data_IF_762150716653
#
_entry.id   IF_762150716653
#
_cell.length_a   1.000
_cell.length_b   1.000
_cell.length_c   1.000
_cell.angle_alpha   90.00
_cell.angle_beta   90.00
_cell.angle_gamma   90.00
#
_symmetry.space_group_name_H-M   'P 1'
#
loop_
_entity.id
_entity.type
_entity.pdbx_description
1 polymer ?
#
# COMPACT_ATOMS: atom_id res chain seq x y z
N UNK A 1 11.85 51.01 11.01
CA UNK A 1 12.14 49.18 10.71
C UNK A 1 10.92 48.18 12.05
N UNK A 2 10.16 47.66 10.56
CA UNK A 2 9.15 46.85 10.78
C UNK A 2 9.45 45.54 9.98
N UNK A 3 9.88 44.32 10.42
CA UNK A 3 10.34 43.38 9.50
C UNK A 3 9.25 42.30 9.84
N UNK A 4 8.29 41.89 8.18
CA UNK A 4 6.84 41.07 8.62
C UNK A 4 7.67 39.98 8.13
N UNK A 5 7.72 38.88 9.27
CA UNK A 5 8.09 37.39 8.99
C UNK A 5 6.64 36.81 8.40
N UNK A 6 6.98 36.77 7.16
CA UNK A 6 5.67 35.46 6.08
C UNK A 6 5.82 34.26 7.12
N UNK A 7 5.31 34.15 8.07
CA UNK A 7 5.07 32.55 8.54
C UNK A 7 4.93 31.64 7.38
N UNK A 8 5.94 30.24 6.46
CA UNK A 8 5.18 29.64 5.51
C UNK A 8 4.74 28.80 6.38
N UNK A 9 3.08 28.70 6.02
CA UNK A 9 2.49 27.41 7.19
C UNK A 9 3.19 26.02 5.53
N UNK A 10 4.13 25.71 6.32
CA UNK A 10 3.94 24.02 5.61
C UNK A 10 2.85 23.18 5.44
N UNK A 11 1.99 23.46 4.25
CA UNK A 11 0.58 22.65 4.34
C UNK A 11 1.25 21.00 4.09
N UNK A 12 1.59 20.33 5.67
CA UNK A 12 1.62 18.99 5.27
C UNK A 12 0.99 18.67 4.35
N UNK A 13 1.94 17.13 3.57
CA UNK A 13 1.35 16.31 2.80
C UNK A 13 -0.05 15.42 2.93
N UNK A 14 -1.24 15.57 3.09
CA UNK A 14 -2.18 15.01 2.95
C UNK A 14 -1.97 13.61 2.65
N UNK A 15 -1.45 13.61 1.37
CA UNK A 15 -1.13 12.42 0.62
C UNK A 15 -0.72 10.91 0.98
N UNK A 16 0.38 11.49 1.81
CA UNK A 16 1.26 10.33 2.67
C UNK A 16 0.07 9.64 3.61
N UNK A 17 -0.36 10.41 4.43
CA UNK A 17 -1.25 9.53 5.33
C UNK A 17 -2.11 8.84 4.66
N UNK A 18 -2.52 8.72 2.91
CA UNK A 18 -3.70 7.62 2.68
C UNK A 18 -2.78 6.43 2.16
N UNK A 19 -1.51 6.27 1.59
CA UNK A 19 -1.11 5.31 1.44
C UNK A 19 -0.85 4.66 2.61
N UNK A 20 -0.35 5.09 4.09
CA UNK A 20 -0.41 4.34 5.15
C UNK A 20 -1.68 3.88 5.47
N UNK A 21 -3.05 4.13 5.21
CA UNK A 21 -4.20 3.77 5.16
C UNK A 21 -4.39 2.65 4.64
N UNK A 22 -4.45 2.27 3.36
CA UNK A 22 -4.08 1.10 2.74
C UNK A 22 -3.29 -0.33 3.38
N UNK A 23 -2.13 0.54 3.63
CA UNK A 23 -1.26 -0.49 3.97
C UNK A 23 -1.73 -1.32 5.80
N UNK A 24 -1.76 -0.23 6.39
CA UNK A 24 -2.86 -0.58 7.73
C UNK A 24 -4.03 -1.29 7.53
N UNK A 25 -4.67 -1.12 7.09
CA UNK A 25 -6.21 -1.79 6.30
C UNK A 25 -5.60 -3.68 5.66
N UNK A 26 -4.72 -3.44 5.08
CA UNK A 26 -3.88 -4.86 4.99
C UNK A 26 -3.66 -5.69 5.92
N UNK A 27 -2.99 -4.87 6.85
CA UNK A 27 -2.03 -5.42 7.97
C UNK A 27 -3.38 -5.65 9.00
N UNK A 28 -4.59 -4.89 9.69
CA UNK A 28 -5.53 -5.27 10.47
C UNK A 28 -6.23 -6.85 9.63
N UNK A 29 -6.47 -6.87 8.47
CA UNK A 29 -7.06 -7.80 7.84
C UNK A 29 -5.92 -9.10 7.53
N UNK A 30 -4.68 -9.51 7.83
CA UNK A 30 -3.54 -10.24 8.32
C UNK A 30 -3.87 -10.75 9.58
N UNK A 31 -4.15 -9.70 10.57
CA UNK A 31 -3.99 -9.69 12.14
C UNK A 31 -5.33 -10.37 12.50
N UNK A 32 -6.65 -10.10 11.74
CA UNK A 32 -7.88 -10.71 11.61
C UNK A 32 -7.66 -12.50 11.31
N UNK A 33 -6.55 -12.89 10.13
CA UNK A 33 -7.14 -14.14 9.63
C UNK A 33 -5.46 -14.73 10.53
N UNK A 34 -4.57 -14.09 11.37
CA UNK A 34 -4.15 -14.93 12.12
C UNK A 34 -5.07 -15.64 13.53
N UNK A 35 -6.31 -14.71 13.91
CA UNK A 35 -6.96 -14.65 15.24
C UNK A 35 -7.80 -15.99 14.11
N UNK A 36 -8.02 -16.14 13.06
CA UNK A 36 -8.57 -17.30 13.02
C UNK A 36 -8.48 -18.57 12.76
N UNK A 37 -6.66 -18.52 12.07
CA UNK A 37 -6.03 -19.57 11.76
C UNK A 37 -6.05 -19.98 13.43
N UNK A 38 -5.59 -19.24 14.62
CA UNK A 38 -5.71 -19.59 16.25
C UNK A 38 -6.74 -19.92 16.52
N UNK A 39 -8.05 -19.68 16.44
CA UNK A 39 -9.47 -20.38 16.53
C UNK A 39 -9.54 -21.24 15.56
N UNK A 40 -9.00 -21.62 14.63
CA UNK A 40 -8.86 -22.84 14.04
C UNK A 40 -8.28 -23.99 14.39
N UNK A 41 -7.22 -23.71 14.90
CA UNK A 41 -6.24 -24.57 15.85
C UNK A 41 -6.65 -25.11 17.17
N UNK A 42 -7.24 -24.41 17.85
CA UNK A 42 -7.94 -24.95 18.92
C UNK A 42 -9.84 -25.63 18.98
N UNK A 43 -10.34 -25.03 17.69
CA UNK A 43 -11.09 -26.31 16.98
C UNK A 43 -10.71 -27.62 17.04
N UNK A 44 -9.65 -27.54 15.95
CA UNK A 44 -8.91 -28.88 15.98
C UNK A 44 -8.46 -29.92 17.60
N UNK A 45 -8.28 -28.82 18.40
CA UNK A 45 -7.82 -29.55 19.41
C UNK A 45 -9.18 -29.95 20.24
N UNK A 46 -10.09 -29.42 20.21
CA UNK A 46 -11.35 -29.91 20.65
C UNK A 46 -12.01 -30.64 20.06
N UNK A 47 -12.22 -31.34 18.65
CA UNK A 47 -12.14 -32.74 18.07
C UNK A 47 -11.26 -33.63 18.27
N UNK A 48 -9.92 -33.39 18.97
CA UNK A 48 -9.15 -34.36 19.12
C UNK A 48 -9.82 -34.87 20.43
N UNK A 49 -9.96 -34.57 21.60
CA UNK A 49 -10.76 -34.62 22.59
C UNK A 49 -11.74 -35.31 22.52
N UNK A 50 -13.33 -34.86 21.33
CA UNK A 50 -14.30 -35.23 21.51
C UNK A 50 -13.52 -37.04 20.63
N UNK A 51 -12.89 -36.89 19.61
CA UNK A 51 -12.55 -38.44 19.48
C UNK A 51 -12.35 -38.90 19.91
N UNK A 52 -11.32 -38.50 21.05
CA UNK A 52 -10.75 -39.84 22.41
C UNK A 52 -11.77 -40.67 23.33
N UNK A 53 -13.12 -39.86 23.05
CA UNK A 53 -14.22 -40.46 24.04
C UNK A 53 -14.50 -41.92 23.48
N UNK A 54 -14.90 -42.24 24.34
CA UNK A 54 -15.78 -44.04 24.11
C UNK A 54 -17.27 -43.43 22.88
N UNK A 55 -17.98 -43.22 23.16
CA UNK A 55 -18.90 -42.54 21.99
C UNK A 55 -18.74 -40.75 21.83
N UNK A 56 -18.36 -41.13 20.88
CA UNK A 56 -17.79 -39.63 20.03
C UNK A 56 -19.47 -39.22 19.95
N UNK A 57 -19.75 -37.80 19.75
CA UNK A 57 -21.09 -37.12 18.93
C UNK A 57 -20.39 -37.22 17.63
N UNK A 58 -20.81 -37.74 16.63
CA UNK A 58 -20.78 -37.72 14.89
C UNK A 58 -21.16 -36.23 14.34
N UNK A 59 -22.55 -36.03 14.73
CA UNK A 59 -23.24 -34.32 14.08
C UNK A 59 -22.27 -33.43 14.58
N UNK A 60 -21.50 -33.41 15.79
CA UNK A 60 -20.68 -32.52 16.09
C UNK A 60 -19.24 -32.81 15.41
N UNK A 61 -18.75 -33.66 15.04
CA UNK A 61 -17.52 -33.79 14.54
C UNK A 61 -17.93 -32.99 12.82
N UNK A 62 -19.18 -33.91 12.44
CA UNK A 62 -18.98 -33.32 11.07
C UNK A 62 -19.16 -31.51 10.88
N UNK A 63 -20.34 -31.27 11.86
CA UNK A 63 -20.36 -29.84 11.95
C UNK A 63 -18.67 -28.95 12.10
N UNK A 64 -17.86 -29.38 13.07
CA UNK A 64 -17.01 -28.96 12.99
C UNK A 64 -15.30 -29.21 12.01
N UNK A 65 -15.60 -30.25 11.18
CA UNK A 65 -15.22 -30.79 9.98
C UNK A 65 -15.76 -29.97 8.95
N UNK A 66 -16.85 -29.50 8.82
CA UNK A 66 -17.46 -28.30 7.73
C UNK A 66 -17.01 -27.02 8.24
N UNK A 67 -17.06 -26.80 9.24
CA UNK A 67 -16.22 -25.10 9.90
C UNK A 67 -14.63 -25.23 9.25
N UNK A 68 -14.12 -26.00 9.72
CA UNK A 68 -12.76 -25.95 9.57
C UNK A 68 -12.50 -26.00 8.03
N UNK A 69 -13.15 -26.79 7.18
CA UNK A 69 -13.10 -26.48 5.19
C UNK A 69 -13.30 -25.15 5.17
N UNK A 70 -14.39 -24.73 5.60
CA UNK A 70 -14.72 -23.27 5.40
C UNK A 70 -13.50 -22.54 6.32
N UNK A 71 -12.83 -22.62 7.08
CA UNK A 71 -12.00 -21.62 7.93
C UNK A 71 -10.92 -21.60 6.84
N UNK A 72 -10.49 -22.86 6.31
CA UNK A 72 -9.06 -23.28 5.11
C UNK A 72 -9.62 -22.49 4.30
N UNK A 73 -10.35 -22.81 3.64
CA UNK A 73 -10.98 -22.17 1.98
C UNK A 73 -10.89 -20.40 2.46
N UNK A 74 -11.17 -20.05 3.42
CA UNK A 74 -11.23 -18.53 3.64
C UNK A 74 -9.58 -18.09 3.62
N UNK A 75 -8.99 -18.71 4.38
CA UNK A 75 -7.38 -18.50 4.43
C UNK A 75 -6.84 -18.52 3.61
N UNK A 76 -6.82 -19.09 3.31
CA UNK A 76 -5.96 -19.42 1.54
C UNK A 76 -6.44 -18.46 0.45
N UNK A 77 -7.54 -18.08 0.49
CA UNK A 77 -8.63 -17.54 -0.30
C UNK A 77 -7.70 -16.11 -0.16
N UNK A 78 -7.92 -15.69 0.82
CA UNK A 78 -7.60 -14.27 1.51
C UNK A 78 -6.08 -13.86 1.47
N UNK A 79 -5.36 -14.94 1.49
CA UNK A 79 -3.89 -15.21 1.35
C UNK A 79 -3.35 -15.05 0.21
N UNK A 80 -4.04 -15.16 -0.61
CA UNK A 80 -3.93 -15.72 -1.84
C UNK A 80 -4.16 -14.21 -3.05
N UNK A 81 -5.11 -13.40 -2.02
CA UNK A 81 -4.93 -12.20 -2.27
C UNK A 81 -4.38 -11.11 -1.83
N UNK A 82 -3.89 -11.23 -0.80
CA UNK A 82 -2.18 -10.55 -0.42
C UNK A 82 -1.11 -10.85 -0.98
N UNK A 83 -0.86 -11.81 -1.20
CA UNK A 83 0.25 -12.36 -2.66
C UNK A 83 0.29 -11.77 -3.69
N UNK A 84 -0.91 -11.70 -4.44
CA UNK A 84 -1.16 -11.09 -5.53
C UNK A 84 -1.15 -9.49 -5.73
N UNK A 85 -1.71 -9.16 -4.24
CA UNK A 85 -1.57 -7.35 -4.13
C UNK A 85 0.25 -7.28 -4.28
N UNK A 86 0.96 -8.00 -3.04
CA UNK A 86 2.03 -7.81 -2.68
C UNK A 86 3.21 -7.97 -4.27
N UNK A 87 2.73 -9.39 -5.41
CA UNK A 87 3.13 -8.99 -6.36
C UNK A 87 3.15 -8.22 -7.50
N UNK A 88 1.91 -7.58 -7.40
CA UNK A 88 1.67 -5.98 -8.24
C UNK A 88 2.66 -5.07 -7.51
N UNK A 89 2.12 -4.82 -5.93
CA UNK A 89 3.32 -3.56 -5.73
C UNK A 89 4.41 -3.81 -5.86
N UNK A 90 5.13 -5.17 -5.57
CA UNK A 90 6.78 -5.52 -5.56
C UNK A 90 7.24 -5.13 -7.07
N UNK A 91 6.27 -5.85 -7.74
CA UNK A 91 6.83 -5.94 -9.63
C UNK A 91 7.16 -4.05 -10.18
N UNK A 92 6.72 -3.21 -9.48
CA UNK A 92 6.47 -1.90 -9.73
C UNK A 92 5.53 -1.52 -10.53
N UNK A 93 4.50 -2.33 -10.84
CA UNK A 93 3.12 -1.44 -11.04
C UNK A 93 3.13 -0.54 -10.30
N UNK A 94 3.13 1.06 -10.53
CA UNK A 94 2.83 2.28 -9.99
C UNK A 94 1.70 1.98 -9.29
N UNK A 95 1.60 1.77 -7.26
CA UNK A 95 0.13 2.55 -6.95
C UNK A 95 -0.09 3.65 -8.01
N UNK A 96 -1.04 3.79 -8.46
CA UNK A 96 -1.96 5.10 -8.91
C UNK A 96 -2.72 5.68 -7.87
N UNK A 97 -1.84 5.48 -6.84
CA UNK A 97 -2.10 6.77 -5.51
C UNK A 97 -1.47 7.71 -6.07
N UNK A 98 -1.08 8.36 -6.64
CA UNK A 98 -0.93 10.03 -6.93
C UNK A 98 0.34 10.51 -7.00
N UNK A 99 1.23 9.83 -6.06
CA UNK A 99 2.79 9.78 -5.66
C UNK A 99 3.57 10.14 -6.81
N UNK A 100 3.30 9.23 -7.73
CA UNK A 100 5.02 8.74 -8.33
C UNK A 100 4.13 9.86 -9.83
N UNK A 101 2.88 9.81 -10.02
CA UNK A 101 2.88 10.60 -11.34
C UNK A 101 2.84 12.05 -11.22
N UNK A 102 2.52 12.32 -9.71
CA UNK A 102 2.69 13.96 -9.54
C UNK A 102 4.19 14.46 -9.32
N UNK A 103 5.01 13.21 -8.87
CA UNK A 103 6.45 13.24 -8.97
C UNK A 103 6.80 13.42 -10.40
N UNK A 104 6.72 12.68 -10.79
CA UNK A 104 7.30 12.79 -12.49
C UNK A 104 6.76 13.69 -13.27
N UNK A 105 5.44 14.22 -13.13
CA UNK A 105 4.64 15.65 -13.55
C UNK A 105 5.63 16.68 -12.91
N UNK A 106 6.07 16.69 -11.85
CA UNK A 106 6.97 17.47 -11.13
C UNK A 106 8.58 17.58 -11.84
N UNK A 107 8.81 16.52 -12.00
CA UNK A 107 10.27 16.38 -12.81
C UNK A 107 10.22 17.04 -14.11
N UNK A 108 9.64 16.51 -15.06
CA UNK A 108 9.14 16.95 -16.14
C UNK A 108 8.92 18.59 -16.47
N UNK A 109 8.80 19.22 -15.48
CA UNK A 109 8.16 20.24 -15.18
C UNK A 109 9.96 21.39 -15.23
N UNK A 110 10.44 20.56 -13.94
CA UNK A 110 11.44 21.41 -13.87
C UNK A 110 12.53 21.04 -15.36
N UNK A 111 12.25 19.95 -15.88
CA UNK A 111 13.35 19.55 -16.94
C UNK A 111 12.77 20.56 -18.05
N UNK A 112 11.45 21.28 -18.05
CA UNK A 112 10.94 22.24 -19.24
C UNK A 112 11.32 23.68 -18.89
N UNK A 113 11.71 23.94 -17.37
CA UNK A 113 11.62 25.30 -17.17
C UNK A 113 13.86 25.30 -17.63
N UNK A 114 14.26 23.95 -16.88
CA UNK A 114 15.64 24.32 -17.17
C UNK A 114 16.10 24.22 -18.99
N UNK A 115 15.47 23.12 -19.60
CA UNK A 115 15.44 23.62 -20.96
C UNK A 115 15.22 24.67 -21.16
N UNK A 116 14.61 25.52 -20.90
CA UNK A 116 13.16 27.55 -21.44
C UNK A 116 14.74 28.48 -20.79
N UNK A 117 15.43 27.77 -19.72
CA UNK A 117 16.86 28.52 -19.27
C UNK A 117 17.61 28.46 -20.29
N UNK A 118 18.23 27.17 -20.83
CA UNK A 118 19.07 27.07 -21.61
C UNK A 118 18.85 28.04 -22.81
N UNK A 119 17.49 27.65 -23.58
CA UNK A 119 17.24 28.71 -24.42
C UNK A 119 17.35 30.18 -24.30
N UNK A 120 16.92 30.49 -23.47
CA UNK A 120 17.19 32.05 -23.06
C UNK A 120 18.50 32.78 -23.07
N UNK A 121 19.02 31.76 -22.73
CA UNK A 121 20.70 31.96 -22.08
C UNK A 121 21.58 31.99 -23.71
N UNK A 122 21.26 30.57 -24.69
CA UNK A 122 21.37 31.27 -26.03
C UNK A 122 21.17 32.26 -26.56
N UNK A 123 19.75 32.64 -26.84
CA UNK A 123 19.55 33.93 -27.25
C UNK A 123 20.11 35.19 -26.77
N UNK A 124 19.97 35.40 -25.29
CA UNK A 124 20.80 36.47 -24.84
C UNK A 124 22.14 36.80 -25.23
N UNK A 125 22.89 35.44 -25.09
CA UNK A 125 24.40 35.79 -25.89
C UNK A 125 24.42 36.05 -27.47
N UNK A 126 23.78 35.16 -28.20
CA UNK A 126 23.19 35.72 -29.63
C UNK A 126 23.22 37.31 -29.79
N UNK A 127 22.44 37.61 -28.65
CA UNK A 127 21.59 39.06 -29.10
C UNK A 127 23.02 40.12 -28.26
N UNK A 128 23.68 39.69 -27.67
CA UNK A 128 25.20 40.31 -26.68
C UNK A 128 25.82 40.58 -28.07
N UNK A 129 26.09 39.14 -28.84
CA UNK A 129 27.28 39.16 -30.10
C UNK A 129 26.65 39.78 -31.71
N UNK A 130 25.17 40.09 -31.48
CA UNK A 130 24.82 41.34 -32.64
C UNK A 130 24.86 42.41 -31.84
N UNK A 131 25.17 43.46 -30.66
CA UNK A 131 25.21 44.33 -30.52
C UNK A 131 26.89 44.66 -30.01
N UNK A 132 27.47 43.64 -30.37
CA UNK A 132 29.30 44.00 -30.17
C UNK A 132 29.63 44.76 -31.77
N UNK A 133 29.89 45.74 -32.35
CA UNK A 133 30.23 46.53 -33.20
C UNK A 133 31.05 45.72 -34.49
#
# INVERSE_FOLDING_TARGET
>A
MRGRKRKRRVRRPARAMAGYGVANERLRVLEELEREIGASLQSAGTVILELSKEKAGERLLERQAAQFSAAVQKVESELSAQIRYLTQVATGQPHEGSSYSARKACQMALNRVDYARLKLGELARACEQMLEP
#
